data_IF_239339278650
#
_entry.id   IF_239339278650
#
_cell.length_a   1.000
_cell.length_b   1.000
_cell.length_c   1.000
_cell.angle_alpha   90.00
_cell.angle_beta   90.00
_cell.angle_gamma   90.00
#
_symmetry.space_group_name_H-M   'P 1'
#
loop_
_entity.id
_entity.type
_entity.pdbx_description
1 polymer ?
#
# COMPACT_ATOMS: atom_id res chain seq x y z
N UNK A 1 9.76 0.64 16.49
CA UNK A 1 8.92 1.46 15.59
C UNK A 1 7.68 0.62 14.38
N UNK A 2 6.68 0.99 14.32
CA UNK A 2 5.37 0.46 13.83
C UNK A 2 5.74 1.01 11.91
N UNK A 3 5.53 -0.03 11.16
CA UNK A 3 4.96 0.51 9.69
C UNK A 3 3.74 0.27 9.38
N UNK A 4 3.37 1.26 8.88
CA UNK A 4 1.32 1.40 8.49
C UNK A 4 1.52 1.00 6.93
N UNK A 5 1.16 0.10 6.42
CA UNK A 5 0.87 0.16 5.00
C UNK A 5 -0.53 0.31 4.55
N UNK A 6 -0.70 1.58 3.18
CA UNK A 6 -1.96 1.62 2.59
C UNK A 6 -1.72 1.04 1.30
N UNK A 7 -3.02 0.21 1.00
CA UNK A 7 -3.02 -0.75 -0.45
C UNK A 7 -4.84 0.04 -0.57
N UNK A 8 -4.46 -0.54 -2.13
CA UNK A 8 -5.59 -0.19 -2.65
C UNK A 8 -5.32 -0.88 -4.39
N UNK A 9 -6.64 -1.28 -4.62
CA UNK A 9 -6.81 -1.27 -6.44
C UNK A 9 -7.73 -0.76 -6.96
N UNK A 10 -7.56 -1.12 -8.32
CA UNK A 10 -8.04 -0.14 -9.66
C UNK A 10 -7.52 -0.67 -11.03
N UNK A 11 -8.46 -0.75 -11.78
CA UNK A 11 -8.43 -1.51 -13.48
C UNK A 11 -7.60 -0.85 -14.77
N UNK A 12 -7.34 0.39 -13.68
CA UNK A 12 -6.62 1.29 -15.09
C UNK A 12 -5.05 1.72 -14.53
N UNK A 13 -4.15 0.80 -15.71
CA UNK A 13 -2.40 0.94 -15.40
C UNK A 13 -2.00 2.54 -15.02
N UNK A 14 -2.71 3.33 -16.49
CA UNK A 14 -2.16 4.96 -15.90
C UNK A 14 -2.66 5.64 -14.64
N UNK A 15 -3.71 5.82 -14.73
CA UNK A 15 -4.51 5.72 -13.08
C UNK A 15 -3.64 4.79 -11.57
N UNK A 16 -3.26 4.24 -12.12
CA UNK A 16 -2.38 3.19 -10.99
C UNK A 16 -1.18 3.63 -10.56
N UNK A 17 -0.52 4.30 -11.98
CA UNK A 17 0.76 4.74 -11.90
C UNK A 17 0.55 6.20 -11.48
N UNK A 18 0.24 6.78 -11.63
CA UNK A 18 -0.33 8.24 -11.71
C UNK A 18 -0.30 8.53 -9.98
N UNK A 19 -1.71 7.47 -9.62
CA UNK A 19 -1.74 7.41 -7.46
C UNK A 19 -0.26 7.01 -7.06
N UNK A 20 0.59 5.94 -7.94
CA UNK A 20 1.67 6.08 -7.12
C UNK A 20 2.36 7.15 -7.08
N UNK A 21 2.64 7.64 -7.95
CA UNK A 21 3.42 8.86 -7.88
C UNK A 21 2.52 10.30 -7.06
N UNK A 22 1.47 10.08 -7.20
CA UNK A 22 0.75 11.03 -6.04
C UNK A 22 0.95 10.74 -4.33
N UNK A 23 1.58 8.98 -4.27
CA UNK A 23 1.20 8.73 -2.91
C UNK A 23 2.79 9.66 -2.46
N UNK A 24 3.76 9.56 -3.44
CA UNK A 24 5.13 9.51 -3.08
C UNK A 24 5.39 11.53 -2.83
N UNK A 25 4.30 12.03 -3.24
CA UNK A 25 3.77 13.49 -2.69
C UNK A 25 3.43 13.85 -1.40
N UNK A 26 3.45 12.80 -0.63
CA UNK A 26 2.61 13.20 0.56
C UNK A 26 3.15 13.73 1.56
N UNK A 27 3.30 14.82 2.47
CA UNK A 27 3.95 14.86 3.62
C UNK A 27 3.19 14.51 5.14
N UNK A 28 3.95 13.52 5.37
CA UNK A 28 4.89 12.95 5.84
C UNK A 28 4.97 11.74 4.35
N UNK A 29 5.83 11.94 3.29
CA UNK A 29 6.44 11.12 2.21
C UNK A 29 6.40 9.49 3.03
N UNK A 30 5.67 8.78 1.73
CA UNK A 30 6.13 7.65 2.22
C UNK A 30 7.64 6.90 2.02
N UNK A 31 7.72 5.91 2.99
CA UNK A 31 9.04 5.17 2.64
C UNK A 31 9.64 4.16 1.49
N UNK A 32 8.23 3.73 1.04
CA UNK A 32 8.24 2.49 -0.31
C UNK A 32 7.12 2.90 -1.09
N UNK A 33 7.16 2.92 -1.71
CA UNK A 33 5.65 2.82 -3.03
C UNK A 33 5.76 1.81 -4.27
N UNK A 34 4.67 1.41 -4.23
CA UNK A 34 4.83 -0.12 -5.22
C UNK A 34 3.48 0.13 -5.99
N UNK A 35 3.75 -0.19 -7.35
CA UNK A 35 2.20 -0.66 -8.41
C UNK A 35 2.70 -1.85 -8.77
N UNK A 36 1.50 -2.77 -8.86
CA UNK A 36 1.89 -3.91 -9.13
C UNK A 36 0.26 -5.02 -10.21
N UNK A 37 1.10 -5.78 -11.04
CA UNK A 37 -0.19 -5.61 -12.19
C UNK A 37 -0.76 -7.62 -10.90
N UNK A 38 -2.01 -6.94 -10.60
CA UNK A 38 -2.76 -8.98 -10.30
C UNK A 38 -2.65 -9.53 -11.33
N UNK A 39 -1.69 -10.94 -11.06
CA UNK A 39 -1.95 -11.18 -12.35
C UNK A 39 -3.02 -12.96 -12.39
N UNK A 40 -4.13 -12.20 -12.20
CA UNK A 40 -5.22 -13.28 -12.09
C UNK A 40 -6.50 -13.18 -13.51
N UNK A 41 -5.81 -12.34 -14.04
CA UNK A 41 -6.27 -11.62 -15.82
C UNK A 41 -7.42 -10.78 -15.39
N UNK A 42 -7.50 -10.25 -14.45
CA UNK A 42 -8.93 -9.49 -14.22
C UNK A 42 -8.43 -8.09 -14.76
N UNK A 43 -6.95 -7.44 -14.92
CA UNK A 43 -6.92 -6.65 -15.40
C UNK A 43 -6.62 -5.19 -14.23
N UNK A 44 -6.59 -5.59 -12.97
CA UNK A 44 -6.67 -5.19 -11.47
C UNK A 44 -4.82 -5.13 -11.28
N UNK A 45 -4.83 -3.45 -11.16
CA UNK A 45 -3.41 -3.16 -10.42
C UNK A 45 -3.44 -3.07 -8.85
N UNK A 46 -2.73 -3.07 -8.32
CA UNK A 46 -2.29 -2.72 -6.93
C UNK A 46 -1.68 -1.70 -6.53
N UNK A 47 -2.16 -0.27 -5.80
CA UNK A 47 -1.16 0.17 -5.19
C UNK A 47 -0.82 0.72 -3.69
N UNK A 48 0.35 0.77 -3.43
CA UNK A 48 0.43 0.75 -2.14
C UNK A 48 1.41 1.60 -1.60
N UNK A 49 1.67 1.98 -0.57
CA UNK A 49 2.61 2.83 0.11
C UNK A 49 2.89 2.08 2.11
N UNK A 50 4.29 1.63 2.04
CA UNK A 50 4.41 2.01 3.47
C UNK A 50 5.26 3.30 4.06
N UNK A 51 4.75 3.48 5.12
CA UNK A 51 4.86 4.79 5.73
C UNK A 51 5.06 4.60 7.37
N UNK A 52 5.77 5.56 7.53
CA UNK A 52 6.82 5.23 9.43
C UNK A 52 5.92 5.74 10.34
N UNK A 53 5.49 7.01 9.86
CA UNK A 53 4.16 7.16 10.54
C UNK A 53 2.79 6.61 10.19
N UNK A 54 1.58 6.96 11.10
CA UNK A 54 0.02 7.19 10.53
C UNK A 54 -0.16 7.57 8.88
N UNK A 55 -0.74 7.52 8.37
CA UNK A 55 -1.30 8.01 7.09
C UNK A 55 -2.50 8.85 7.13
N UNK A 56 -2.72 9.69 6.77
CA UNK A 56 -3.75 10.68 6.82
C UNK A 56 -5.04 9.96 6.08
N UNK A 57 -5.98 9.61 6.56
CA UNK A 57 -7.31 8.38 6.05
C UNK A 57 -8.35 9.22 5.03
N UNK A 58 -7.70 10.90 5.52
CA UNK A 58 -8.88 11.55 4.67
C UNK A 58 -8.13 12.27 3.38
N UNK A 59 -6.54 12.09 3.35
CA UNK A 59 -5.56 12.16 1.66
C UNK A 59 -5.57 10.95 1.03
N UNK A 60 -5.52 9.88 2.12
CA UNK A 60 -5.77 8.34 1.04
C UNK A 60 -7.15 8.34 0.46
N UNK A 61 -8.67 8.30 1.23
CA UNK A 61 -9.61 8.61 0.59
C UNK A 61 -9.86 9.72 -0.76
N UNK A 62 -9.11 10.70 -0.68
CA UNK A 62 -9.40 11.86 -1.42
C UNK A 62 -7.96 11.39 -2.67
N UNK A 63 -7.35 10.57 -2.50
CA UNK A 63 -6.45 10.15 -3.85
C UNK A 63 -7.23 9.41 -4.22
N UNK A 64 -7.83 8.18 -3.57
CA UNK A 64 -8.26 7.09 -4.08
C UNK A 64 -9.29 7.59 -5.17
N UNK A 65 -10.76 8.53 -4.73
CA UNK A 65 -11.44 8.88 -5.81
C UNK A 65 -10.71 9.82 -6.28
N UNK A 66 -10.21 10.11 -6.50
CA UNK A 66 -9.56 11.39 -7.65
C UNK A 66 -9.10 10.47 -8.69
N UNK A 67 -8.36 8.86 -8.24
CA UNK A 67 -7.93 8.13 -9.42
C UNK A 67 -9.02 6.75 -9.72
N UNK A 68 -9.99 7.06 -9.03
CA UNK A 68 -10.86 6.06 -9.11
C UNK A 68 -10.14 4.54 -8.66
N UNK A 69 -10.10 4.61 -7.57
CA UNK A 69 -9.24 3.39 -7.06
C UNK A 69 -10.38 3.02 -6.14
N UNK A 70 -10.21 1.56 -5.63
CA UNK A 70 -11.08 1.41 -4.14
C UNK A 70 -10.56 1.98 -2.80
N UNK A 71 -11.58 2.15 -1.95
CA UNK A 71 -10.53 2.80 -0.11
C UNK A 71 -9.60 2.25 -0.07
N UNK A 72 -8.72 2.80 0.50
CA UNK A 72 -7.35 2.26 0.75
C UNK A 72 -7.46 1.23 1.93
N UNK A 73 -7.05 -0.12 1.83
CA UNK A 73 -6.84 -0.92 3.28
C UNK A 73 -5.71 -0.17 4.04
N UNK A 74 -5.77 -0.02 5.30
CA UNK A 74 -4.14 0.87 6.04
C UNK A 74 -4.11 -0.23 7.27
N UNK A 75 -2.86 -0.64 7.75
CA UNK A 75 -2.67 -2.21 8.53
C UNK A 75 -1.15 -1.08 9.27
N UNK A 76 -0.93 -1.30 10.32
CA UNK A 76 0.04 -1.61 11.23
C UNK A 76 0.63 -2.64 11.49
N UNK A 77 2.00 -2.55 10.71
CA UNK A 77 2.47 -3.70 11.09
C UNK A 77 3.85 -3.45 12.18
N UNK A 78 3.49 -4.09 13.25
CA UNK A 78 4.52 -4.18 14.24
C UNK A 78 6.11 -4.58 14.06
N UNK A 79 6.59 -4.38 13.74
CA UNK A 79 8.08 -4.50 13.50
C UNK A 79 8.59 -6.48 14.19
N UNK A 80 8.59 -6.43 15.71
CA UNK A 80 8.95 -7.76 16.42
C UNK A 80 7.53 -8.72 15.48
N UNK A 81 6.58 -8.38 15.71
CA UNK A 81 5.93 -9.88 14.85
C UNK A 81 5.88 -9.90 13.40
N UNK A 82 6.98 -8.90 13.01
CA UNK A 82 7.20 -9.19 11.25
C UNK A 82 8.22 -10.44 11.78
N UNK A 83 8.78 -9.84 12.52
CA UNK A 83 10.46 -11.20 12.99
C UNK A 83 9.85 -12.54 13.44
N UNK A 84 9.07 -12.62 14.14
CA UNK A 84 8.34 -13.53 14.56
C UNK A 84 7.58 -14.40 13.75
N UNK A 85 6.85 -13.93 12.37
CA UNK A 85 6.01 -14.48 11.33
C UNK A 85 7.41 -15.29 10.29
N UNK A 86 8.12 -14.76 10.26
CA UNK A 86 8.92 -14.89 9.08
C UNK A 86 10.16 -16.45 10.07
N UNK A 87 9.98 -16.35 11.19
CA UNK A 87 10.60 -17.37 11.90
C UNK A 87 9.64 -18.95 11.74
N UNK A 88 8.33 -18.45 11.95
CA UNK A 88 7.53 -19.14 11.91
C UNK A 88 7.14 -20.28 10.34
N UNK A 89 7.61 -19.25 9.36
CA UNK A 89 7.38 -19.71 8.26
C UNK A 89 8.59 -20.46 7.95
N UNK A 90 10.19 -20.38 8.20
CA UNK A 90 11.11 -20.79 8.11
C UNK A 90 11.40 -22.24 9.00
N UNK A 91 10.79 -22.38 9.75
CA UNK A 91 10.70 -23.30 11.29
C UNK A 91 10.32 -24.67 10.45
N UNK A 92 11.10 -25.40 10.09
CA UNK A 92 11.15 -26.97 9.39
C UNK A 92 9.78 -27.42 10.03
N UNK A 93 9.40 -28.31 9.55
CA UNK A 93 8.37 -28.77 10.19
C UNK A 93 8.84 -30.43 10.62
#
# INVERSE_FOLDING_TARGET
MATWTALTTLTDKSRAQALGAALETLDPAPSGVGVFEVEDGSGTFEVGGYFTSPPDDVVLALLAAAHGAAEFAVSELPETDWVAHVRRELAPV
#
